data_IF_368094529568
#
_entry.id   IF_368094529568
#
_cell.length_a   1.000
_cell.length_b   1.000
_cell.length_c   1.000
_cell.angle_alpha   90.00
_cell.angle_beta   90.00
_cell.angle_gamma   90.00
#
_symmetry.space_group_name_H-M   'P 1'
#
loop_
_entity.id
_entity.type
_entity.pdbx_description
1 polymer ?
#
# COMPACT_ATOMS: atom_id res chain seq x y z
N UNK A 1 -8.01 -9.31 12.76
CA UNK A 1 -7.79 -8.63 14.20
C UNK A 1 -7.99 -10.28 15.31
N UNK A 2 -8.66 -10.08 15.66
CA UNK A 2 -8.69 -11.57 16.57
C UNK A 2 -7.94 -12.37 16.48
N UNK A 3 -8.27 -13.18 14.84
CA UNK A 3 -7.00 -14.36 13.94
C UNK A 3 -5.31 -13.89 14.81
N UNK A 4 -5.30 -12.54 14.85
CA UNK A 4 -3.98 -12.48 14.82
C UNK A 4 -3.78 -12.88 16.28
N UNK A 5 -4.09 -12.40 17.11
CA UNK A 5 -3.98 -12.49 18.56
C UNK A 5 -3.70 -13.84 18.77
N UNK A 6 -4.90 -14.35 18.31
CA UNK A 6 -5.02 -15.76 18.75
C UNK A 6 -3.78 -16.83 18.28
N UNK A 7 -3.36 -16.44 16.85
CA UNK A 7 -2.14 -17.11 16.65
C UNK A 7 -0.91 -16.54 17.28
N UNK A 8 -0.60 -15.63 17.39
CA UNK A 8 0.54 -15.37 18.28
C UNK A 8 0.54 -15.80 19.59
N UNK A 9 -0.90 -15.61 20.33
CA UNK A 9 -0.68 -16.49 22.03
C UNK A 9 -0.63 -17.94 21.65
N UNK A 10 -0.96 -18.45 20.76
CA UNK A 10 -0.51 -20.33 19.94
C UNK A 10 0.38 -20.30 20.19
N UNK A 11 1.30 -19.37 20.12
CA UNK A 11 3.02 -19.84 19.69
C UNK A 11 3.24 -19.18 20.90
N UNK A 12 3.39 -18.88 22.02
CA UNK A 12 3.87 -18.53 22.66
C UNK A 12 4.65 -16.63 22.97
N UNK A 13 4.01 -15.93 22.02
CA UNK A 13 4.03 -14.85 22.07
C UNK A 13 3.04 -13.97 21.82
N UNK A 14 3.02 -12.60 21.93
CA UNK A 14 2.09 -11.49 22.36
C UNK A 14 1.97 -10.75 21.64
N UNK A 15 0.37 -10.14 21.15
CA UNK A 15 0.36 -8.88 20.87
C UNK A 15 -0.68 -8.20 21.04
N UNK A 16 -1.10 -6.75 21.06
CA UNK A 16 -1.70 -6.20 21.57
C UNK A 16 -3.18 -6.04 20.73
N UNK A 17 -4.00 -5.75 20.49
CA UNK A 17 -5.32 -5.57 19.74
C UNK A 17 -4.70 -4.89 18.89
N UNK A 18 -4.06 -3.39 19.27
CA UNK A 18 -4.38 -1.64 18.78
C UNK A 18 -3.00 -2.34 17.52
N UNK A 19 -1.97 -3.22 17.83
CA UNK A 19 -1.11 -2.87 17.13
C UNK A 19 -1.61 -4.22 15.96
N UNK A 20 -2.27 -5.60 16.65
CA UNK A 20 -3.09 -6.16 15.66
C UNK A 20 -3.89 -5.48 14.76
N UNK A 21 -4.86 -4.32 14.76
CA UNK A 21 -5.52 -3.52 14.40
C UNK A 21 -4.75 -2.61 13.17
N UNK A 22 -3.20 -2.12 13.64
CA UNK A 22 -2.36 -1.63 12.46
C UNK A 22 -1.95 -2.12 11.49
N UNK A 23 -1.64 -3.57 11.75
CA UNK A 23 -1.48 -4.58 10.46
C UNK A 23 -2.63 -4.85 9.49
N UNK A 24 -3.96 -4.94 10.20
CA UNK A 24 -4.78 -4.86 9.34
C UNK A 24 -5.00 -3.18 8.54
N UNK A 25 -4.78 -2.21 9.21
CA UNK A 25 -5.27 -1.00 8.50
C UNK A 25 -3.75 -0.73 7.58
N UNK A 26 -2.79 -1.55 7.51
CA UNK A 26 -1.42 -1.19 6.81
C UNK A 26 -1.47 -1.91 5.58
N UNK A 27 -2.17 -2.88 6.00
CA UNK A 27 -2.42 -4.07 4.55
C UNK A 27 -4.14 -3.81 4.32
N UNK A 28 -4.65 -3.27 4.76
CA UNK A 28 -6.04 -3.17 4.16
C UNK A 28 -6.79 -4.34 3.72
N UNK A 29 -6.64 -4.63 4.92
CA UNK A 29 -7.36 -6.15 5.18
C UNK A 29 -6.79 -7.48 4.26
N UNK A 30 -6.23 -7.07 3.18
CA UNK A 30 -6.23 -8.08 2.31
C UNK A 30 -5.49 -9.19 3.22
N UNK A 31 -6.12 -10.41 2.81
CA UNK A 31 -5.94 -11.77 3.77
C UNK A 31 -4.40 -11.97 3.61
N UNK A 32 -3.98 -12.28 2.65
CA UNK A 32 -2.62 -12.89 2.05
C UNK A 32 -1.48 -11.73 2.77
N UNK A 33 -1.85 -10.20 2.80
CA UNK A 33 -1.11 -9.18 3.25
C UNK A 33 -1.12 -9.28 4.57
N UNK A 34 -2.34 -9.56 5.29
CA UNK A 34 -2.17 -9.43 6.70
C UNK A 34 -1.22 -10.65 7.41
N UNK A 35 -1.66 -11.62 6.92
CA UNK A 35 -0.97 -12.94 7.00
C UNK A 35 1.07 -12.97 6.68
N UNK A 36 1.32 -12.34 5.57
CA UNK A 36 2.41 -12.08 5.70
C UNK A 36 3.03 -10.83 7.01
N UNK A 37 2.41 -10.04 6.63
CA UNK A 37 2.64 -9.37 8.06
C UNK A 37 3.28 -9.35 9.07
N UNK A 38 1.77 -10.40 9.69
CA UNK A 38 1.95 -10.62 10.62
C UNK A 38 3.66 -11.76 11.70
N UNK A 39 3.42 -12.72 10.16
CA UNK A 39 4.78 -13.42 10.26
C UNK A 39 5.52 -12.75 10.36
N UNK A 40 5.95 -12.07 9.55
CA UNK A 40 7.28 -11.18 9.87
C UNK A 40 7.27 -10.07 11.34
N UNK A 41 6.24 -9.69 11.69
CA UNK A 41 6.18 -9.23 13.34
C UNK A 41 6.47 -10.52 14.29
N UNK A 42 5.92 -11.33 14.08
CA UNK A 42 5.77 -12.78 14.75
C UNK A 42 7.62 -13.02 15.07
N UNK A 43 7.80 -13.51 13.69
CA UNK A 43 9.18 -13.71 13.77
C UNK A 43 10.26 -12.79 14.56
N UNK A 44 9.89 -11.38 15.31
CA UNK A 44 11.10 -10.54 15.24
C UNK A 44 10.47 -10.51 17.61
N UNK A 45 9.22 -11.40 17.16
CA UNK A 45 9.32 -10.96 19.07
C UNK A 45 9.75 -12.30 19.72
N UNK A 46 10.22 -12.20 20.72
CA UNK A 46 10.93 -13.02 21.12
C UNK A 46 9.66 -14.02 21.88
N UNK A 47 10.06 -15.13 22.31
CA UNK A 47 9.05 -16.44 22.97
C UNK A 47 8.71 -15.27 24.69
N UNK A 48 7.54 -15.30 25.12
CA UNK A 48 6.84 -14.69 25.55
C UNK A 48 6.41 -13.18 26.14
N UNK A 49 7.02 -12.50 24.57
CA UNK A 49 7.28 -11.08 24.87
C UNK A 49 6.10 -11.03 24.39
N UNK A 50 5.74 -9.49 24.34
CA UNK A 50 5.04 -8.90 23.56
C UNK A 50 5.34 -7.56 22.08
N UNK A 51 5.15 -8.06 21.05
CA UNK A 51 5.25 -6.79 19.48
C UNK A 51 4.75 -5.47 19.83
N UNK A 52 5.94 -5.25 19.59
CA UNK A 52 6.31 -3.56 19.48
C UNK A 52 6.05 -2.56 18.70
N UNK A 53 6.11 -1.52 18.20
CA UNK A 53 5.56 -0.74 17.03
C UNK A 53 7.16 -0.55 16.24
N UNK A 54 8.19 -1.24 16.74
CA UNK A 54 9.44 -0.99 16.02
C UNK A 54 9.63 -3.05 15.45
N UNK A 55 9.22 -3.79 16.02
CA UNK A 55 8.43 -5.11 15.12
C UNK A 55 7.76 -5.06 14.59
N UNK A 56 6.69 -3.95 14.36
CA UNK A 56 5.92 -3.68 12.78
C UNK A 56 6.72 -2.80 12.28
N UNK A 57 7.14 -1.74 12.46
CA UNK A 57 8.14 -1.04 11.40
C UNK A 57 8.93 -2.29 10.66
N UNK A 58 9.79 -3.17 11.25
CA UNK A 58 11.03 -3.66 10.95
C UNK A 58 9.23 -5.16 9.86
N UNK A 59 8.70 -5.52 10.10
CA UNK A 59 7.75 -6.33 9.56
C UNK A 59 7.32 -5.90 8.12
N UNK A 60 7.13 -4.84 8.39
CA UNK A 60 6.32 -3.68 6.89
C UNK A 60 7.71 -3.72 5.95
N UNK A 61 9.18 -3.28 6.95
CA UNK A 61 10.04 -3.23 5.64
C UNK A 61 10.23 -4.30 5.00
N UNK A 62 10.26 -6.17 6.00
CA UNK A 62 10.41 -7.09 5.73
C UNK A 62 9.45 -7.58 4.10
N UNK A 63 7.67 -7.02 3.96
CA UNK A 63 7.16 -7.42 3.22
C UNK A 63 7.37 -6.51 2.29
N UNK A 64 7.72 -5.03 2.30
CA UNK A 64 8.00 -4.27 1.15
C UNK A 64 9.03 -5.04 0.50
N UNK A 65 9.96 -5.13 1.00
CA UNK A 65 11.66 -6.22 0.41
C UNK A 65 11.09 -7.70 -0.31
N UNK A 66 9.99 -8.26 0.30
CA UNK A 66 9.64 -9.25 -0.12
C UNK A 66 8.86 -9.66 -1.87
N UNK A 67 7.99 -8.39 -1.73
CA UNK A 67 6.69 -7.46 -2.82
C UNK A 67 7.70 -6.70 -3.58
N UNK A 68 9.29 -6.32 -3.66
CA UNK A 68 9.66 -5.56 -4.77
C UNK A 68 10.12 -5.74 -5.88
N UNK A 69 10.22 -6.72 -5.70
CA UNK A 69 10.45 -7.85 -7.49
C UNK A 69 9.31 -7.49 -8.29
N UNK A 70 8.32 -8.16 -7.58
CA UNK A 70 7.20 -8.09 -8.39
C UNK A 70 6.81 -6.62 -8.50
N UNK A 71 6.48 -5.78 -7.95
CA UNK A 71 6.09 -4.06 -8.07
C UNK A 71 7.30 -3.59 -8.97
N UNK A 72 8.74 -3.61 -9.06
CA UNK A 72 9.25 -3.47 -9.56
C UNK A 72 9.11 -3.77 -11.27
N UNK A 73 8.79 -5.01 -11.44
CA UNK A 73 8.20 -5.71 -12.91
C UNK A 73 6.49 -4.94 -12.83
N UNK A 74 6.03 -4.53 -12.73
CA UNK A 74 4.43 -4.21 -12.93
C UNK A 74 4.72 -2.35 -12.58
N UNK A 75 5.84 -2.25 -12.69
CA UNK A 75 5.80 -0.20 -12.66
C UNK A 75 7.12 0.19 -13.58
N UNK A 76 8.00 -1.33 -13.91
CA UNK A 76 8.88 -0.69 -14.98
C UNK A 76 8.70 -0.23 -16.28
N UNK A 77 7.01 -0.35 -17.04
CA UNK A 77 7.05 0.11 -18.60
C UNK A 77 6.40 1.25 -18.43
N UNK A 78 5.86 2.06 -16.77
CA UNK A 78 4.93 2.89 -16.46
C UNK A 78 5.62 4.17 -17.36
N UNK A 79 5.18 4.90 -17.90
CA UNK A 79 5.20 6.51 -18.00
C UNK A 79 5.64 7.18 -17.63
N UNK A 80 6.39 8.41 -17.07
CA UNK A 80 6.34 9.87 -16.37
C UNK A 80 4.97 9.69 -16.23
N UNK A 81 4.01 10.12 -16.92
CA UNK A 81 2.35 10.07 -16.63
C UNK A 81 1.40 9.48 -15.74
N UNK A 82 1.78 8.23 -16.32
CA UNK A 82 1.10 7.28 -15.30
C UNK A 82 1.97 6.86 -14.24
N UNK A 83 3.08 7.13 -13.76
CA UNK A 83 4.00 7.03 -12.51
C UNK A 83 3.23 8.77 -11.64
N UNK A 84 3.18 9.60 -12.32
CA UNK A 84 2.03 10.97 -11.45
C UNK A 84 0.54 10.61 -11.35
N UNK A 85 0.34 10.04 -12.30
CA UNK A 85 -1.22 9.89 -12.01
C UNK A 85 -0.88 8.40 -10.75
N UNK A 86 -0.65 7.83 -10.56
CA UNK A 86 -0.52 6.99 -9.33
C UNK A 86 0.20 7.92 -8.21
N UNK A 87 0.93 8.35 -8.53
CA UNK A 87 1.69 9.92 -7.24
C UNK A 87 0.38 10.40 -6.72
N UNK A 88 -0.59 11.05 -7.52
CA UNK A 88 -1.85 11.69 -7.20
C UNK A 88 -2.86 10.90 -5.96
N UNK A 89 -2.75 9.92 -6.89
CA UNK A 89 -4.08 8.63 -5.64
C UNK A 89 -3.34 8.52 -4.16
N UNK A 90 -1.90 7.79 -4.20
CA UNK A 90 -1.17 7.92 -3.19
C UNK A 90 -1.09 9.18 -2.18
N UNK A 91 -1.64 10.26 -2.84
CA UNK A 91 -1.21 11.85 -1.68
C UNK A 91 -2.90 11.97 -1.65
N UNK A 92 -3.49 11.06 -1.92
CA UNK A 92 -4.89 11.32 -1.40
C UNK A 92 -5.91 11.86 -2.41
N UNK A 93 -5.18 11.98 -3.63
CA UNK A 93 -6.06 12.53 -4.65
C UNK A 93 -7.13 11.19 -4.96
N UNK A 94 -8.51 11.03 -5.25
CA UNK A 94 -8.77 10.18 -5.56
C UNK A 94 -10.13 10.95 -6.65
N UNK A 95 -10.50 12.29 -6.88
CA UNK A 95 -11.81 12.13 -7.50
C UNK A 95 -11.09 13.97 -7.79
N UNK A 96 -11.65 14.45 -9.27
CA UNK A 96 -10.88 15.54 -9.68
C UNK A 96 -9.72 15.84 -10.21
N UNK A 97 -9.46 14.90 -10.91
CA UNK A 97 -8.45 14.58 -11.71
C UNK A 97 -7.90 15.91 -12.87
N UNK A 98 -9.12 16.30 -13.02
CA UNK A 98 -8.83 16.91 -14.13
C UNK A 98 -8.97 19.00 -13.81
N UNK A 99 -8.96 18.59 -12.71
CA UNK A 99 -9.21 20.01 -11.86
C UNK A 99 -7.69 20.54 -12.02
N UNK A 100 -7.47 22.35 -12.59
CA UNK A 100 -6.05 23.00 -12.98
C UNK A 100 -5.07 22.42 -11.89
N UNK A 101 -5.46 22.86 -10.47
CA UNK A 101 -4.61 22.63 -9.47
C UNK A 101 -4.27 21.41 -9.57
N UNK A 102 -4.87 20.46 -9.93
CA UNK A 102 -4.24 18.79 -9.90
C UNK A 102 -3.20 18.86 -11.04
N UNK A 103 -3.86 18.81 -12.03
CA UNK A 103 -3.44 18.84 -13.44
C UNK A 103 -2.26 19.30 -13.50
N UNK A 104 -1.67 20.59 -12.65
CA UNK A 104 -0.06 21.10 -12.44
C UNK A 104 0.70 20.68 -11.21
N UNK A 105 -0.19 20.34 -10.32
CA UNK A 105 0.35 19.82 -9.00
C UNK A 105 1.17 18.34 -9.02
N UNK A 106 0.46 17.59 -10.19
CA UNK A 106 1.10 16.24 -10.03
C UNK A 106 1.89 16.25 -11.70
N UNK A 107 1.66 17.34 -12.18
CA UNK A 107 1.96 16.90 -13.98
C UNK A 107 1.19 15.95 -14.73
N UNK A 108 -0.16 16.42 -14.90
CA UNK A 108 -0.86 15.43 -15.66
C UNK A 108 -1.20 15.51 -17.14
N UNK A 109 -0.62 17.00 -17.30
CA UNK A 109 -0.91 16.99 -18.74
C UNK A 109 -2.34 17.83 -18.54
N UNK A 110 -3.20 17.27 -20.21
CA UNK A 110 -4.29 17.72 -20.15
C UNK A 110 -5.58 16.94 -19.99
N UNK A 111 -6.73 17.12 -19.54
CA UNK A 111 -8.19 16.93 -19.37
C UNK A 111 -8.26 15.88 -20.15
N UNK A 112 -7.90 15.39 -21.38
CA UNK A 112 -7.76 14.37 -22.23
C UNK A 112 -6.71 13.44 -21.63
N UNK A 113 -5.35 13.84 -21.70
CA UNK A 113 -4.46 12.95 -20.92
C UNK A 113 -4.75 12.40 -19.99
N UNK A 114 -5.44 12.80 -18.56
CA UNK A 114 -6.02 11.91 -17.54
C UNK A 114 -7.19 11.07 -18.15
N UNK A 115 -7.84 11.17 -18.94
CA UNK A 115 -8.97 10.19 -19.40
C UNK A 115 -8.32 8.62 -20.07
N UNK A 116 -7.01 9.00 -20.99
CA UNK A 116 -6.08 8.16 -21.11
C UNK A 116 -5.31 7.27 -20.13
N UNK A 117 -4.63 8.15 -19.26
CA UNK A 117 -4.65 7.79 -18.08
C UNK A 117 -5.23 6.49 -17.18
N UNK A 118 -5.77 7.25 -16.74
CA UNK A 118 -7.03 6.30 -16.13
C UNK A 118 -7.37 5.07 -16.73
N UNK A 119 -7.94 5.07 -18.22
CA UNK A 119 -8.33 4.17 -18.97
C UNK A 119 -7.07 3.11 -18.71
N UNK A 120 -5.72 3.72 -19.35
CA UNK A 120 -4.49 2.57 -19.12
C UNK A 120 -4.60 1.96 -17.69
N UNK A 121 -4.40 2.80 -16.69
CA UNK A 121 -4.02 2.63 -15.44
C UNK A 121 -5.25 1.40 -15.01
N UNK A 122 -6.58 1.35 -15.53
CA UNK A 122 -7.29 0.16 -15.19
C UNK A 122 -7.31 -0.91 -15.62
N UNK A 123 -6.64 -0.96 -16.76
CA UNK A 123 -6.68 -2.40 -17.91
C UNK A 123 -5.24 -3.17 -17.35
N UNK A 124 -4.30 -1.97 -16.93
CA UNK A 124 -3.09 -3.26 -16.05
C UNK A 124 -3.08 -3.27 -14.42
N UNK A 125 -4.55 -3.20 -14.13
CA UNK A 125 -5.36 -3.48 -12.81
C UNK A 125 -4.68 -2.83 -12.04
N UNK A 126 -3.73 -1.85 -11.83
CA UNK A 126 -3.36 -0.98 -11.04
C UNK A 126 -4.17 0.41 -10.04
N UNK A 127 -5.47 0.38 -10.70
CA UNK A 127 -6.16 1.22 -10.06
C UNK A 127 -7.76 0.57 -10.32
N UNK A 128 -8.31 0.91 -9.06
CA UNK A 128 -9.78 0.30 -9.28
C UNK A 128 -10.62 1.80 -9.40
N UNK A 129 -11.82 1.72 -9.14
CA UNK A 129 -13.35 2.76 -9.00
C UNK A 129 -13.59 1.88 -7.25
N UNK A 130 -13.69 2.39 -6.82
CA UNK A 130 -14.15 2.00 -4.88
C UNK A 130 -15.57 2.46 -5.03
N UNK A 131 -15.90 3.52 -5.38
CA UNK A 131 -17.00 4.84 -5.54
C UNK A 131 -17.29 5.45 -6.84
N UNK A 132 -18.49 5.78 -7.13
CA UNK A 132 -18.64 6.50 -8.52
C UNK A 132 -17.87 7.88 -8.36
N UNK A 133 -16.77 8.08 -9.73
CA UNK A 133 -15.64 8.60 -9.81
C UNK A 133 -14.38 8.56 -8.83
N UNK A 134 -14.70 7.75 -7.72
CA UNK A 134 -13.55 7.58 -6.77
C UNK A 134 -12.58 6.42 -7.28
N UNK A 135 -10.96 6.94 -7.24
CA UNK A 135 -10.26 6.27 -7.60
C UNK A 135 -9.47 5.76 -6.98
N UNK A 136 -8.65 4.24 -6.39
CA UNK A 136 -7.95 4.29 -5.36
C UNK A 136 -7.05 3.26 -5.65
N UNK A 137 -5.64 3.24 -5.39
CA UNK A 137 -4.77 1.75 -6.17
C UNK A 137 -5.28 0.47 -5.66
N UNK A 138 -4.75 -0.12 -6.59
CA UNK A 138 -5.82 -1.38 -6.51
C UNK A 138 -5.10 -2.90 -5.54
N UNK A 139 -3.60 -2.43 -4.92
CA UNK A 139 -2.53 -2.95 -4.30
C UNK A 139 -2.38 -2.46 -3.03
N UNK A 140 -2.87 -2.25 -1.69
CA UNK A 140 -2.63 -1.13 -0.95
C UNK A 140 -0.54 -0.78 0.18
N UNK A 141 -0.24 -2.57 -0.96
CA UNK A 141 1.53 -2.77 -0.39
C UNK A 141 2.15 -1.87 -1.28
N UNK A 142 1.87 -2.50 -2.46
CA UNK A 142 2.41 -1.64 -4.00
C UNK A 142 1.98 0.39 -3.72
N UNK A 143 1.07 0.59 -3.20
CA UNK A 143 0.93 2.25 -2.83
C UNK A 143 1.79 2.24 -1.92
N UNK A 144 2.11 1.53 -1.07
CA UNK A 144 3.07 2.01 0.56
C UNK A 144 4.52 1.84 -0.04
N UNK A 145 4.75 0.84 -0.95
CA UNK A 145 6.05 0.77 -1.75
C UNK A 145 6.73 1.68 -2.56
N UNK A 146 5.89 2.56 -3.32
CA UNK A 146 6.16 3.41 -4.26
C UNK A 146 5.99 4.98 -2.71
N UNK A 147 5.36 4.79 -1.93
CA UNK A 147 5.76 6.35 -1.71
C UNK A 147 6.90 6.51 -1.02
N UNK A 148 7.37 4.93 0.02
CA UNK A 148 8.18 5.25 0.74
C UNK A 148 9.57 4.70 -0.08
N UNK A 149 9.82 3.63 -0.63
CA UNK A 149 10.74 3.54 -1.65
C UNK A 149 10.98 3.96 -3.00
N UNK A 150 9.83 4.93 -4.06
CA UNK A 150 10.55 5.06 -5.22
C UNK A 150 10.44 6.48 -5.07
N UNK A 151 8.94 7.41 -4.23
CA UNK A 151 9.08 8.61 -4.12
C UNK A 151 9.76 9.51 -2.68
N UNK A 152 10.11 7.88 -1.60
CA UNK A 152 10.71 8.68 -0.41
C UNK A 152 9.98 9.34 0.50
N UNK A 153 8.96 9.24 0.18
CA UNK A 153 7.81 10.22 1.25
C UNK A 153 7.35 9.49 2.63
N UNK A 154 7.12 9.85 3.66
CA UNK A 154 6.56 9.26 4.48
C UNK A 154 5.16 9.23 5.15
#
# INVERSE_FOLDING_TARGET
MEYICQRFESTGKHISEELAREICQVTDRYSSYVQQLAWFVWLRVQDDSVATEEDLKYGIDRLLDACEPLFIQQTEDLSAYQMNFLHAITNGVHTGFTQTAILETYRLGTAANVTRLKKSLMVKDLITISAPKHLEMSDPILALWLKRRVWKES
#
